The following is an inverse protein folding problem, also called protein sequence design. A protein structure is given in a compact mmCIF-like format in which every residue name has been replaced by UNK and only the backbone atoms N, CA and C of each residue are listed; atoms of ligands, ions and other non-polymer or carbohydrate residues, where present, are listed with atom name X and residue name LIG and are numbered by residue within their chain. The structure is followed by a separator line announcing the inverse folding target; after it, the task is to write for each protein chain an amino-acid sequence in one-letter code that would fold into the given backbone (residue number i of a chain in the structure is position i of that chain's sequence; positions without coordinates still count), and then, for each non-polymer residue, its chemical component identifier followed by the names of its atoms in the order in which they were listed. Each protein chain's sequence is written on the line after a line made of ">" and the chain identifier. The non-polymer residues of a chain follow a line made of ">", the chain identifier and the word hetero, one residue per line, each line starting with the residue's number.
data_IF_871743112892
#
_entry.id   IF_871743112892
#
_cell.length_a   1.000
_cell.length_b   1.000
_cell.length_c   1.000
_cell.angle_alpha   90.00
_cell.angle_beta   90.00
_cell.angle_gamma   90.00
#
_symmetry.space_group_name_H-M   'P 1'
#
loop_
_entity.id
_entity.type
_entity.pdbx_description
1 polymer ?
#
# COMPACT_ATOMS: atom_id res chain seq x y z
N UNK A 1 -12.42 26.89 6.69
CA UNK A 1 -13.05 26.03 7.70
C UNK A 1 -12.78 24.82 6.74
N UNK A 2 -12.16 23.65 7.39
CA UNK A 2 -11.66 22.54 6.37
C UNK A 2 -12.98 21.51 6.87
N UNK A 3 -13.53 20.82 6.22
CA UNK A 3 -14.53 19.92 6.02
C UNK A 3 -13.51 18.83 6.96
N UNK A 4 -14.81 17.74 7.86
CA UNK A 4 -13.54 16.95 8.58
C UNK A 4 -13.23 15.53 7.65
N UNK A 5 -13.82 15.39 7.02
CA UNK A 5 -13.79 14.37 5.47
C UNK A 5 -12.35 14.84 4.75
N UNK A 6 -12.42 16.21 4.49
CA UNK A 6 -10.72 16.23 3.88
C UNK A 6 -9.45 16.58 4.50
N UNK A 7 -9.91 16.40 6.00
CA UNK A 7 -8.96 16.29 6.94
C UNK A 7 -8.86 14.83 7.09
N UNK A 8 -9.48 14.29 7.08
CA UNK A 8 -9.60 12.42 7.47
C UNK A 8 -8.79 11.90 6.13
N UNK A 9 -8.98 12.77 5.15
CA UNK A 9 -8.39 11.49 3.56
C UNK A 9 -7.41 12.50 3.72
N UNK A 10 -6.44 13.37 4.17
CA UNK A 10 -5.52 14.12 4.04
C UNK A 10 -4.37 12.97 4.99
N UNK A 11 -4.96 12.24 5.71
CA UNK A 11 -4.08 11.21 6.65
C UNK A 11 -3.76 10.02 5.65
N UNK A 12 -4.66 9.90 4.61
CA UNK A 12 -4.58 8.82 3.44
C UNK A 12 -3.54 8.87 2.86
N UNK A 13 -2.00 8.42 3.33
CA UNK A 13 -0.84 8.32 3.05
C UNK A 13 -0.16 7.34 3.53
N UNK A 14 0.61 6.61 2.43
CA UNK A 14 1.86 5.49 3.11
C UNK A 14 3.23 6.07 3.97
N UNK A 15 3.24 7.19 4.56
CA UNK A 15 4.27 7.78 5.32
C UNK A 15 4.27 7.31 6.47
N UNK A 16 3.36 6.88 7.27
CA UNK A 16 3.41 6.50 8.21
C UNK A 16 3.05 5.63 8.29
N UNK A 17 2.86 4.46 7.71
CA UNK A 17 2.57 2.76 7.29
C UNK A 17 3.87 2.36 7.48
N UNK A 18 3.77 0.81 8.43
CA UNK A 18 4.89 -0.28 7.97
C UNK A 18 4.32 -0.78 7.23
N UNK A 19 3.57 -0.85 6.14
CA UNK A 19 3.44 -1.74 4.99
C UNK A 19 2.97 -0.62 3.90
N UNK A 20 4.22 -0.55 2.80
CA UNK A 20 3.90 0.50 2.21
C UNK A 20 4.37 -0.43 0.38
N UNK A 21 3.67 0.36 -0.61
CA UNK A 21 2.97 -0.11 -1.69
C UNK A 21 3.18 0.92 -2.98
N UNK A 22 4.45 0.38 -3.76
CA UNK A 22 4.44 1.15 -4.41
C UNK A 22 3.32 0.69 -6.32
N UNK A 23 3.00 1.41 -7.01
CA UNK A 23 1.92 0.98 -8.14
C UNK A 23 2.07 1.97 -9.32
N UNK A 24 1.75 1.63 -10.19
CA UNK A 24 2.15 1.97 -11.51
C UNK A 24 1.05 3.94 -11.26
N UNK A 25 0.11 3.26 -10.49
CA UNK A 25 -0.50 5.11 -10.20
C UNK A 25 -0.25 5.97 -9.84
N UNK A 26 1.27 5.96 -9.30
CA UNK A 26 1.93 6.53 -8.03
C UNK A 26 1.37 6.43 -6.84
N UNK A 27 1.96 7.05 -6.35
CA UNK A 27 2.20 7.40 -4.20
C UNK A 27 0.72 7.72 -4.07
N UNK A 28 0.21 7.25 -2.63
CA UNK A 28 -0.50 6.97 -1.99
C UNK A 28 -2.15 7.24 -2.89
N UNK A 29 -2.42 6.73 -3.94
CA UNK A 29 -3.55 5.81 -4.69
C UNK A 29 -4.03 4.82 -4.14
N UNK A 30 -2.81 3.88 -3.93
CA UNK A 30 -3.22 2.56 -3.56
C UNK A 30 -2.80 2.42 -1.71
N UNK A 31 -2.96 1.92 -0.87
CA UNK A 31 -2.60 2.13 0.23
C UNK A 31 -2.44 0.47 0.94
N UNK A 32 -1.25 -0.31 1.30
CA UNK A 32 -1.37 -1.38 1.78
C UNK A 32 -2.15 -1.61 2.84
N UNK A 33 -2.61 -2.96 3.08
CA UNK A 33 -2.95 -3.05 4.65
C UNK A 33 -2.75 -4.37 4.81
N UNK A 34 -2.66 -5.06 3.98
CA UNK A 34 -1.97 -6.89 4.31
C UNK A 34 -1.61 -7.16 2.74
N UNK A 35 -0.27 -8.17 3.25
CA UNK A 35 0.39 -8.90 2.19
C UNK A 35 -0.26 -10.32 2.91
N UNK A 36 0.06 -11.83 2.06
CA UNK A 36 -0.24 -12.40 2.13
C UNK A 36 0.92 -13.53 0.81
N UNK A 37 1.85 -14.31 1.56
CA UNK A 37 2.37 -14.60 0.53
C UNK A 37 2.71 -15.72 0.88
N UNK A 38 2.72 -16.90 -0.25
CA UNK A 38 2.64 -18.25 -0.19
C UNK A 38 3.83 -18.76 -1.10
N UNK A 39 4.54 -19.54 -1.03
CA UNK A 39 5.92 -19.91 -1.96
C UNK A 39 5.87 -21.53 -1.41
N UNK A 40 6.36 -22.35 -2.63
CA UNK A 40 6.74 -23.46 -2.66
C UNK A 40 8.23 -24.08 -3.25
N UNK A 41 8.74 -24.79 -3.05
CA UNK A 41 9.86 -25.46 -3.81
C UNK A 41 9.75 -25.72 -5.37
N UNK A 42 10.30 -25.25 -6.41
CA UNK A 42 10.06 -25.70 -7.24
C UNK A 42 8.85 -25.70 -7.99
N UNK A 43 7.63 -24.70 -7.49
CA UNK A 43 6.29 -24.37 -7.86
C UNK A 43 6.26 -22.67 -7.91
N UNK A 44 6.97 -22.06 -7.27
CA UNK A 44 6.84 -20.91 -7.54
C UNK A 44 6.59 -19.81 -6.19
N UNK A 45 5.98 -18.43 -6.24
CA UNK A 45 5.89 -17.78 -5.62
C UNK A 45 4.26 -16.83 -5.55
N UNK A 46 3.08 -16.62 -4.96
CA UNK A 46 2.32 -15.60 -4.95
C UNK A 46 2.17 -15.28 -4.03
N UNK A 47 1.95 -13.87 -4.49
CA UNK A 47 1.59 -12.58 -2.75
C UNK A 47 0.35 -11.80 -3.17
N UNK A 48 -0.37 -12.09 -2.11
CA UNK A 48 -1.73 -11.54 -2.56
C UNK A 48 -1.78 -10.27 -1.05
N UNK A 49 -2.00 -9.12 -2.42
CA UNK A 49 -1.95 -7.81 -1.07
C UNK A 49 -3.52 -7.20 -1.32
N UNK A 50 -4.04 -7.24 0.21
CA UNK A 50 -4.98 -5.95 0.24
C UNK A 50 -4.51 -4.70 0.48
N UNK A 51 -5.38 -3.85 -0.25
CA UNK A 51 -5.24 -2.23 -0.96
C UNK A 51 -6.06 -1.59 -0.54
N UNK A 52 -6.50 -0.34 0.13
CA UNK A 52 -7.21 0.38 0.35
C UNK A 52 -6.88 1.74 -0.77
N UNK A 53 -8.20 2.20 -1.27
CA UNK A 53 -8.13 3.25 -2.33
C UNK A 53 -9.56 4.15 -1.87
N UNK A 54 -9.03 5.67 -1.79
CA UNK A 54 -10.46 6.53 -2.06
C UNK A 54 -10.88 7.06 -3.07
N UNK A 55 -10.32 6.74 -4.19
CA UNK A 55 -10.94 6.35 -5.40
C UNK A 55 -11.68 5.17 -5.65
N UNK A 56 -13.03 4.98 -6.30
CA UNK A 56 -13.65 3.57 -6.60
C UNK A 56 -13.45 2.94 -8.37
N UNK A 57 -13.17 4.24 -8.84
CA UNK A 57 -12.79 4.72 -10.18
C UNK A 57 -11.56 4.22 -11.23
N UNK A 58 -10.83 3.62 -9.81
CA UNK A 58 -9.38 3.16 -10.40
C UNK A 58 -9.78 1.71 -11.57
N UNK A 59 -8.71 2.62 -12.56
CA UNK A 59 -9.00 1.46 -13.91
C UNK A 59 -8.09 0.63 -13.67
N UNK A 60 -8.47 -0.76 -13.00
CA UNK A 60 -7.94 -2.15 -12.91
C UNK A 60 -6.78 -2.13 -14.37
N UNK A 61 -6.63 -2.07 -15.37
CA UNK A 61 -6.36 -2.00 -16.48
C UNK A 61 -4.75 -1.81 -16.38
N UNK A 62 -4.63 -0.81 -15.81
CA UNK A 62 -3.00 0.15 -15.43
C UNK A 62 -2.42 -0.62 -14.35
N UNK A 63 -3.37 -1.09 -13.86
CA UNK A 63 -2.17 -1.90 -12.71
C UNK A 63 -1.50 -3.21 -13.27
N UNK A 64 -2.55 -4.33 -14.15
CA UNK A 64 -2.45 -5.11 -14.55
C UNK A 64 -0.97 -5.36 -16.04
N UNK A 65 -0.41 -6.48 -16.02
CA UNK A 65 0.71 -6.63 -17.19
C UNK A 65 1.83 -5.89 -16.23
N UNK A 66 1.88 -5.19 -16.05
CA UNK A 66 3.08 -4.66 -15.46
C UNK A 66 3.99 -5.21 -14.22
N UNK A 67 5.15 -5.46 -15.36
CA UNK A 67 6.15 -6.06 -14.84
C UNK A 67 7.06 -5.22 -13.65
N UNK A 68 7.72 -5.80 -12.54
CA UNK A 68 8.65 -5.29 -11.92
C UNK A 68 10.02 -4.17 -12.59
N UNK A 69 10.09 -2.82 -12.34
CA UNK A 69 10.02 -2.47 -10.89
C UNK A 69 8.63 -1.44 -10.69
N UNK A 70 7.71 -1.76 -11.42
CA UNK A 70 6.11 -0.74 -11.40
C UNK A 70 5.67 -1.64 -10.04
N UNK A 71 5.74 -2.97 -8.91
CA UNK A 71 5.52 -3.29 -8.40
C UNK A 71 6.27 -3.74 -7.08
N UNK A 72 6.69 -2.50 -6.17
CA UNK A 72 6.97 -3.44 -5.09
C UNK A 72 5.91 -2.65 -3.81
N UNK A 73 6.01 -4.01 -2.66
CA UNK A 73 5.94 -3.55 -0.98
C UNK A 73 6.87 -3.87 -0.50
N UNK A 74 7.29 -3.38 0.64
CA UNK A 74 8.11 -2.96 1.75
C UNK A 74 7.39 -2.95 3.32
N UNK A 75 8.46 -4.01 3.85
CA UNK A 75 7.89 -3.40 5.41
C UNK A 75 9.00 -2.52 5.84
N UNK A 76 8.10 -1.22 6.26
CA UNK A 76 9.27 -0.11 6.82
C UNK A 76 10.00 -0.83 8.17
N UNK A 77 11.14 -0.83 8.50
CA UNK A 77 11.29 -1.10 9.68
C UNK A 77 10.59 0.19 11.18
N UNK A 78 10.15 -0.64 11.67
CA UNK A 78 9.26 -0.07 13.11
C UNK A 78 10.73 1.39 13.49
N UNK A 79 10.86 2.09 12.94
CA UNK A 79 11.99 3.17 13.24
C UNK A 79 11.67 4.47 14.09
N UNK A 80 10.11 4.03 14.03
CA UNK A 80 9.38 5.48 14.64
C UNK A 80 7.59 5.79 14.83
N UNK A 81 7.08 4.79 14.84
CA UNK A 81 5.93 4.48 15.38
C UNK A 81 5.56 4.33 16.82
N UNK A 82 6.77 3.70 17.44
CA UNK A 82 6.53 3.40 18.77
C UNK A 82 7.20 3.85 19.82
N UNK A 83 7.20 5.32 19.34
CA UNK A 83 7.38 6.36 20.98
C UNK A 83 6.17 6.41 21.81
N UNK A 84 5.87 5.37 22.94
CA UNK A 84 5.13 5.06 23.74
C UNK A 84 4.47 6.03 24.25
N UNK A 85 3.45 6.06 24.05
CA UNK A 85 2.32 6.98 25.42
C UNK A 85 3.06 6.54 26.92
N UNK A 86 3.59 7.76 27.36
CA UNK A 86 3.89 8.22 28.83
C UNK A 86 2.73 8.62 29.53
#
# INVERSE_FOLDING_TARGET
>A
MSTPLAAMLSSFTQSTRLLRLSTPLGADNLLAECVRGEETISAGFRFTIGALATDAAIGLRSLLGKLAPAWRFDVAAADAAFQEAE
#
